data_IF_495702841304
#
_entry.id   IF_495702841304
#
_cell.length_a   1.000
_cell.length_b   1.000
_cell.length_c   1.000
_cell.angle_alpha   90.00
_cell.angle_beta   90.00
_cell.angle_gamma   90.00
#
_symmetry.space_group_name_H-M   'P 1'
#
loop_
_entity.id
_entity.type
_entity.pdbx_description
1 polymer ?
#
# COMPACT_ATOMS: atom_id res chain seq x y z
N UNK A 1 -10.36 14.37 -4.41
CA UNK A 1 -8.99 14.44 -3.40
C UNK A 1 -8.67 13.27 -3.24
N UNK A 2 -7.64 13.24 -3.87
CA UNK A 2 -6.87 12.09 -3.79
C UNK A 2 -6.75 11.89 -2.47
N UNK A 3 -6.89 9.74 -2.25
CA UNK A 3 -7.16 9.27 -1.17
C UNK A 3 -5.55 9.39 -0.66
N UNK A 4 -5.08 9.81 0.69
CA UNK A 4 -3.45 9.48 1.27
C UNK A 4 -3.04 8.15 1.42
N UNK A 5 -2.21 7.61 0.22
CA UNK A 5 -1.59 6.83 0.20
C UNK A 5 -0.59 6.31 1.59
N UNK A 6 -0.84 6.62 2.49
CA UNK A 6 -0.03 6.74 3.92
C UNK A 6 -1.20 6.79 5.01
N UNK A 7 -0.88 5.82 5.51
CA UNK A 7 -1.43 6.30 7.13
C UNK A 7 -0.49 6.52 8.26
N UNK A 8 -0.79 7.53 9.37
CA UNK A 8 0.35 6.95 10.30
C UNK A 8 0.53 5.86 11.43
N UNK A 9 1.59 5.13 10.96
CA UNK A 9 1.89 4.37 12.22
C UNK A 9 2.41 4.98 13.74
N UNK A 10 3.94 3.71 13.83
CA UNK A 10 4.43 3.89 15.02
C UNK A 10 4.92 5.61 15.25
N UNK A 11 4.48 6.17 16.36
CA UNK A 11 5.35 7.28 16.92
C UNK A 11 6.89 7.13 16.80
N UNK A 12 7.83 8.27 16.05
CA UNK A 12 8.96 7.94 16.12
C UNK A 12 9.47 8.61 17.49
N UNK A 13 10.54 7.70 18.20
CA UNK A 13 10.88 8.17 19.76
C UNK A 13 12.34 8.31 19.57
N UNK A 14 13.32 7.95 18.69
CA UNK A 14 14.47 8.23 18.28
C UNK A 14 15.00 8.97 17.30
N UNK A 15 16.23 9.32 17.21
CA UNK A 15 17.03 9.97 15.70
C UNK A 15 17.38 8.23 15.21
N UNK A 16 17.61 7.20 15.72
CA UNK A 16 18.44 5.93 14.79
C UNK A 16 16.92 5.27 13.80
N UNK A 17 15.47 5.33 14.85
CA UNK A 17 14.62 5.03 13.89
C UNK A 17 14.07 6.26 12.57
N UNK A 18 14.83 7.25 12.53
CA UNK A 18 14.59 8.20 11.29
C UNK A 18 15.33 7.81 9.87
N UNK A 19 16.35 6.80 10.04
CA UNK A 19 17.06 5.81 9.22
C UNK A 19 17.03 4.84 8.71
N UNK A 20 15.58 3.99 9.62
CA UNK A 20 14.72 3.11 9.26
C UNK A 20 14.02 2.67 8.45
N UNK A 21 13.30 3.98 8.68
CA UNK A 21 12.16 3.89 7.26
C UNK A 21 12.13 5.10 6.25
N UNK A 22 11.54 5.01 5.53
CA UNK A 22 11.81 5.73 4.27
C UNK A 22 10.43 7.06 4.07
N UNK A 23 9.91 6.98 5.04
CA UNK A 23 8.33 8.16 4.66
C UNK A 23 8.01 8.11 5.84
N UNK A 24 7.44 9.55 6.44
CA UNK A 24 7.28 9.98 7.67
C UNK A 24 5.64 10.66 7.36
N UNK A 25 5.05 10.83 8.38
CA UNK A 25 4.28 11.87 8.58
C UNK A 25 4.52 13.19 9.47
N UNK A 26 4.74 14.38 9.26
CA UNK A 26 4.76 15.06 10.16
C UNK A 26 3.85 16.11 10.03
N UNK A 27 3.59 16.68 11.64
CA UNK A 27 2.93 17.56 11.92
C UNK A 27 4.11 18.81 12.23
N UNK A 28 4.23 20.10 11.56
CA UNK A 28 4.85 21.63 11.34
C UNK A 28 4.69 22.17 12.38
N UNK A 29 3.48 22.22 13.32
CA UNK A 29 3.08 23.22 14.22
C UNK A 29 1.49 22.59 15.01
N UNK A 30 1.14 23.15 16.21
CA UNK A 30 0.14 22.85 16.68
C UNK A 30 -1.29 22.33 15.93
N UNK A 31 -1.34 23.46 15.34
CA UNK A 31 -2.65 23.61 14.02
C UNK A 31 -1.91 23.56 12.82
N UNK A 32 -1.21 22.94 12.29
CA UNK A 32 -0.79 22.76 11.00
C UNK A 32 -1.43 21.35 10.55
N UNK A 33 -1.35 21.50 9.16
CA UNK A 33 -1.52 20.12 8.35
C UNK A 33 -1.20 18.85 8.37
N UNK A 34 -1.00 17.68 8.99
CA UNK A 34 -0.05 16.45 8.92
C UNK A 34 0.72 16.42 7.08
N UNK A 35 1.73 16.58 6.74
CA UNK A 35 2.05 16.11 5.43
C UNK A 35 3.22 14.87 5.74
N UNK A 36 2.84 14.22 4.39
CA UNK A 36 3.79 12.82 4.35
C UNK A 36 4.94 13.45 3.40
N UNK A 37 6.42 13.24 4.17
CA UNK A 37 7.53 13.07 3.49
C UNK A 37 8.13 12.52 3.37
N UNK A 38 9.50 12.11 2.24
CA UNK A 38 10.25 11.08 1.92
C UNK A 38 11.83 11.64 3.29
N UNK A 39 12.27 10.14 3.31
CA UNK A 39 13.32 10.36 4.61
C UNK A 39 14.63 11.53 4.07
N UNK A 40 14.84 11.41 2.92
CA UNK A 40 15.49 12.97 1.93
C UNK A 40 15.35 13.97 2.40
N UNK A 41 14.10 13.95 2.90
CA UNK A 41 13.73 15.30 3.31
C UNK A 41 13.93 15.35 4.88
N UNK A 42 13.65 15.02 5.67
CA UNK A 42 14.18 14.63 7.15
C UNK A 42 15.70 14.73 7.10
N UNK A 43 16.32 13.52 6.87
CA UNK A 43 17.70 13.65 6.65
C UNK A 43 18.34 14.81 6.29
N UNK A 44 17.42 16.09 5.83
CA UNK A 44 18.37 17.41 5.33
C UNK A 44 18.18 17.83 6.80
N UNK A 45 17.49 17.58 7.80
CA UNK A 45 17.39 18.52 9.46
C UNK A 45 18.30 18.66 9.86
N UNK A 46 18.93 19.67 10.32
CA UNK A 46 19.58 19.79 11.33
C UNK A 46 19.23 18.60 12.24
N UNK A 47 20.62 17.71 13.46
CA UNK A 47 20.26 17.22 14.66
C UNK A 47 18.80 17.76 15.71
N UNK A 48 19.23 19.07 15.88
CA UNK A 48 18.44 19.69 16.64
C UNK A 48 17.29 19.77 16.27
N UNK A 49 16.65 19.97 15.20
CA UNK A 49 15.24 20.37 14.78
C UNK A 49 14.75 18.67 15.00
N UNK A 50 15.45 17.83 14.83
CA UNK A 50 14.89 15.96 14.23
C UNK A 50 14.49 16.05 15.60
N UNK A 51 15.41 15.79 16.83
CA UNK A 51 15.35 15.96 18.33
C UNK A 51 13.76 16.41 18.57
N UNK A 52 13.96 18.11 18.36
CA UNK A 52 13.08 18.80 18.73
C UNK A 52 11.19 17.98 18.04
N UNK A 53 11.38 17.76 16.66
CA UNK A 53 9.80 17.15 16.29
C UNK A 53 9.65 15.60 17.31
N UNK A 54 10.89 15.68 17.58
CA UNK A 54 10.62 13.85 18.21
C UNK A 54 10.23 14.33 19.52
N UNK A 55 10.86 14.96 20.83
CA UNK A 55 10.10 15.42 21.45
C UNK A 55 8.97 15.71 21.91
N UNK A 56 8.51 17.13 20.76
CA UNK A 56 7.22 17.22 20.46
C UNK A 56 6.05 16.11 20.07
N UNK A 57 6.41 15.07 19.80
CA UNK A 57 5.79 14.40 19.28
C UNK A 57 4.64 14.54 18.00
N UNK A 58 5.96 14.89 17.53
CA UNK A 58 5.29 15.59 16.03
C UNK A 58 5.97 14.82 14.83
N UNK A 59 6.25 13.80 14.53
CA UNK A 59 6.73 12.89 13.98
C UNK A 59 6.37 11.44 13.49
N UNK A 60 5.95 10.90 12.99
CA UNK A 60 5.43 9.27 13.15
C UNK A 60 5.56 8.54 11.76
N UNK A 61 6.05 7.41 11.71
CA UNK A 61 6.25 6.67 10.79
C UNK A 61 4.75 6.62 9.92
N UNK A 62 5.04 6.46 7.91
CA UNK A 62 4.32 6.48 7.76
C UNK A 62 3.88 5.09 6.91
N UNK A 63 3.07 4.61 7.25
CA UNK A 63 3.09 2.92 6.74
C UNK A 63 2.53 3.44 5.53
N UNK A 64 2.82 2.69 4.57
CA UNK A 64 2.16 2.55 3.10
C UNK A 64 0.74 1.22 3.47
N UNK A 65 -0.29 2.05 2.98
CA UNK A 65 -1.74 1.52 2.54
C UNK A 65 -1.84 0.71 1.56
N UNK A 66 -2.53 -0.95 1.91
CA UNK A 66 -2.32 -1.65 1.31
C UNK A 66 -3.64 -1.19 0.01
N UNK A 67 -3.86 -2.17 -0.95
CA UNK A 67 -4.78 -1.55 -1.99
C UNK A 67 -6.49 -1.89 -1.39
N UNK A 68 -6.34 -3.25 -0.49
CA UNK A 68 -7.79 -3.07 0.39
C UNK A 68 -7.98 -1.88 1.56
N UNK A 69 -6.90 -1.79 2.10
CA UNK A 69 -7.05 -0.51 2.86
C UNK A 69 -7.50 1.14 1.95
N UNK A 70 -6.45 1.20 0.88
CA UNK A 70 -6.86 2.41 -0.01
C UNK A 70 -8.70 2.47 -0.59
N UNK A 71 -8.63 1.25 -1.05
CA UNK A 71 -10.00 1.05 -1.51
C UNK A 71 -11.14 0.54 -0.46
N UNK A 72 -10.85 0.88 1.26
CA UNK A 72 -11.88 0.56 1.74
C UNK A 72 -13.24 1.45 1.66
N UNK A 73 -14.09 0.61 1.27
CA UNK A 73 -15.61 1.54 0.99
C UNK A 73 -16.44 1.06 -0.31
N UNK A 74 -15.19 0.16 -0.92
CA UNK A 74 -15.76 -0.49 -2.44
C UNK A 74 -15.88 -1.41 -1.89
N UNK A 75 -16.83 -2.34 -3.55
CA UNK A 75 -17.13 -3.42 -3.23
C UNK A 75 -16.23 -4.32 -3.97
N UNK A 76 -16.02 -5.80 -4.11
CA UNK A 76 -15.35 -6.42 -4.74
C UNK A 76 -15.26 -6.70 -6.10
N UNK A 77 -16.34 -6.44 -6.97
CA UNK A 77 -16.93 -6.50 -7.96
C UNK A 77 -16.11 -4.60 -8.35
N UNK A 78 -16.00 -3.74 -8.01
CA UNK A 78 -15.89 -2.73 -8.10
C UNK A 78 -14.18 -3.13 -8.22
N UNK A 79 -13.34 -3.51 -7.04
CA UNK A 79 -12.24 -3.58 -7.00
C UNK A 79 -11.86 -4.61 -7.84
N UNK A 80 -12.55 -5.24 -8.49
CA UNK A 80 -12.12 -6.59 -9.77
C UNK A 80 -11.68 -5.42 -11.27
N UNK A 81 -12.57 -4.56 -11.05
CA UNK A 81 -13.02 -3.43 -12.29
C UNK A 81 -11.58 -2.59 -12.41
N UNK A 82 -11.35 -1.98 -11.19
CA UNK A 82 -10.24 -1.11 -10.98
C UNK A 82 -8.91 -1.56 -11.02
N UNK A 83 -8.73 -3.00 -10.46
CA UNK A 83 -7.17 -3.57 -11.37
C UNK A 83 -7.34 -4.40 -12.25
N UNK A 84 -8.90 -4.47 -13.03
CA UNK A 84 -8.60 -5.19 -14.62
C UNK A 84 -8.76 -6.54 -14.08
N UNK A 85 -9.19 -7.63 -15.21
CA UNK A 85 -8.87 -8.97 -15.03
C UNK A 85 -7.89 -9.36 -15.29
N UNK A 86 -7.01 -8.43 -15.97
CA UNK A 86 -5.65 -8.97 -17.34
C UNK A 86 -5.04 -9.14 -16.10
N UNK A 87 -4.53 -7.97 -14.99
CA UNK A 87 -3.41 -8.10 -13.90
C UNK A 87 -4.05 -8.90 -13.02
N UNK A 88 -5.15 -9.68 -12.53
CA UNK A 88 -5.06 -10.26 -11.73
C UNK A 88 -5.24 -11.71 -12.14
N UNK A 89 -5.09 -12.23 -13.50
CA UNK A 89 -4.82 -13.20 -14.07
C UNK A 89 -3.16 -13.83 -14.03
N UNK A 90 -2.77 -12.29 -14.23
CA UNK A 90 -1.59 -12.63 -14.71
C UNK A 90 -0.52 -12.50 -13.34
N UNK A 91 -0.55 -11.91 -13.06
CA UNK A 91 -0.18 -10.97 -11.60
C UNK A 91 -0.25 -11.81 -10.29
N UNK A 92 -1.51 -12.02 -10.10
CA UNK A 92 -2.22 -12.19 -8.97
C UNK A 92 -2.84 -13.91 -8.52
N UNK A 93 -3.31 -14.48 -10.06
CA UNK A 93 -4.01 -15.93 -10.14
C UNK A 93 -2.78 -16.76 -9.20
N UNK A 94 -3.09 -17.67 -8.24
CA UNK A 94 -2.30 -18.18 -7.76
C UNK A 94 -2.30 -20.13 -8.63
N UNK A 95 -2.45 -20.00 -9.81
CA UNK A 95 -2.72 -20.93 -10.67
C UNK A 95 -1.28 -20.48 -11.57
N UNK A 96 -0.54 -22.24 -12.03
CA UNK A 96 0.56 -22.08 -13.20
C UNK A 96 -0.08 -21.34 -14.20
N UNK A 97 1.35 -20.59 -14.46
CA UNK A 97 0.45 -19.51 -16.04
C UNK A 97 0.16 -20.55 -17.38
N UNK A 98 0.23 -21.74 -17.50
CA UNK A 98 -0.26 -22.68 -18.75
C UNK A 98 -1.25 -23.04 -17.84
N UNK A 99 -2.39 -22.45 -16.56
CA UNK A 99 -3.80 -22.80 -16.25
C UNK A 99 -4.44 -21.41 -16.17
N UNK A 100 -3.53 -20.75 -16.35
CA UNK A 100 -4.70 -19.19 -16.60
C UNK A 100 -5.29 -19.04 -17.80
N UNK A 101 -5.94 -18.34 -17.82
CA UNK A 101 -7.40 -18.19 -18.74
C UNK A 101 -8.12 -19.20 -19.47
N UNK A 102 -8.09 -19.26 -20.88
CA UNK A 102 -9.51 -20.27 -20.75
C UNK A 102 -8.53 -20.85 -22.35
N UNK A 103 -8.31 -22.46 -21.28
CA UNK A 103 -7.19 -23.34 -22.36
C UNK A 103 -8.25 -24.29 -23.49
N UNK A 104 -8.47 -23.58 -24.53
CA UNK A 104 -9.07 -24.70 -25.43
C UNK A 104 -8.75 -25.99 -26.14
N UNK A 105 -7.85 -26.57 -25.71
CA UNK A 105 -7.02 -27.89 -26.29
C UNK A 105 -7.39 -29.22 -26.33
N UNK A 106 -8.47 -29.27 -27.37
CA UNK A 106 -9.15 -30.39 -28.21
C UNK A 106 -9.14 -31.90 -26.69
N UNK A 107 -9.85 -31.08 -26.00
CA UNK A 107 -10.64 -31.88 -24.61
C UNK A 107 -11.71 -31.22 -23.59
N UNK A 108 -12.33 -31.97 -22.77
CA UNK A 108 -12.69 -30.82 -21.70
C UNK A 108 -12.12 -29.86 -21.41
N UNK A 109 -13.07 -28.57 -21.12
CA UNK A 109 -12.00 -27.48 -21.07
C UNK A 109 -11.61 -27.40 -19.43
N UNK A 110 -10.60 -27.29 -19.11
CA UNK A 110 -10.20 -27.01 -17.87
C UNK A 110 -10.00 -25.42 -17.48
N UNK A 111 -11.39 -25.18 -17.56
CA UNK A 111 -11.65 -23.55 -17.09
C UNK A 111 -11.45 -22.97 -16.08
N UNK A 112 -10.48 -21.90 -15.99
CA UNK A 112 -10.64 -21.33 -14.55
C UNK A 112 -11.83 -21.12 -14.18
N UNK A 113 -12.97 -20.98 -14.45
CA UNK A 113 -14.17 -20.28 -14.25
C UNK A 113 -14.45 -18.99 -13.37
N UNK A 114 -13.03 -18.66 -13.44
CA UNK A 114 -13.08 -17.20 -12.57
C UNK A 114 -12.97 -17.73 -10.66
N UNK A 115 -12.65 -18.98 -10.53
CA UNK A 115 -13.04 -19.82 -9.16
C UNK A 115 -11.72 -19.74 -8.35
N UNK A 116 -10.86 -19.11 -9.06
CA UNK A 116 -9.68 -18.28 -8.62
C UNK A 116 -9.25 -16.82 -8.36
N UNK A 117 -10.14 -16.28 -8.73
CA UNK A 117 -10.22 -14.16 -9.26
C UNK A 117 -10.50 -13.87 -7.76
N UNK A 118 -10.95 -14.96 -6.70
CA UNK A 118 -11.42 -14.32 -5.29
C UNK A 118 -9.82 -14.26 -4.66
N UNK A 119 -9.31 -15.48 -5.07
CA UNK A 119 -8.19 -15.49 -4.46
C UNK A 119 -7.18 -14.24 -4.77
N UNK A 120 -7.28 -14.13 -6.13
CA UNK A 120 -6.19 -13.10 -6.52
C UNK A 120 -6.99 -11.87 -6.66
N UNK A 121 -7.81 -11.54 -6.24
CA UNK A 121 -8.14 -10.21 -5.24
C UNK A 121 -7.70 -9.95 -4.28
N UNK A 122 -8.08 -11.12 -3.38
CA UNK A 122 -7.30 -10.79 -2.22
C UNK A 122 -5.65 -10.79 -2.05
N UNK A 123 -4.84 -11.30 -2.48
CA UNK A 123 -3.70 -11.50 -2.88
C UNK A 123 -3.00 -9.99 -3.20
N UNK A 124 -3.92 -9.23 -4.46
CA UNK A 124 -4.16 -7.76 -4.47
C UNK A 124 -4.08 -6.85 -3.38
N UNK A 125 -5.41 -7.31 -2.74
CA UNK A 125 -5.80 -5.98 -1.56
C UNK A 125 -4.40 -6.09 -0.50
N UNK A 126 -3.72 -7.05 -0.30
CA UNK A 126 -2.47 -7.37 0.36
C UNK A 126 -1.42 -6.60 -0.08
N UNK A 127 -1.50 -6.31 -1.50
CA UNK A 127 -0.14 -5.53 -2.24
C UNK A 127 -0.48 -3.73 -1.33
N UNK A 128 0.61 -3.23 -1.53
CA UNK A 128 0.59 -1.86 -1.16
C UNK A 128 0.09 -1.08 -2.59
N UNK A 129 -0.67 -0.28 -2.55
CA UNK A 129 -1.41 0.89 -3.17
C UNK A 129 -0.07 1.69 -3.74
N UNK A 130 -0.13 1.87 -4.82
CA UNK A 130 0.76 2.40 -6.02
C UNK A 130 0.44 3.66 -6.34
#
# INVERSE_FOLDING_TARGET
MSKRKFKKGKQVSSLDELFEHQHFVVQYGPRSPERTVHAGFILSWQVRMAQLFISDKRIWVADRLTNGEFYDGKTDEEMKEIVGEETLCDLYCPLPDYLKGVHCYGGEPVMCEGSHCDKALEAWKEEFAE
#
